data_IF_949083080258
#
_entry.id   IF_949083080258
#
_cell.length_a   1.000
_cell.length_b   1.000
_cell.length_c   1.000
_cell.angle_alpha   90.00
_cell.angle_beta   90.00
_cell.angle_gamma   90.00
#
_symmetry.space_group_name_H-M   'P 1'
#
loop_
_entity.id
_entity.type
_entity.pdbx_description
1 polymer ?
#
# COMPACT_ATOMS: atom_id res chain seq x y z
N UNK A 1 -26.48 -20.64 6.74
CA UNK A 1 -25.72 -19.88 7.31
C UNK A 1 -25.47 -18.25 7.12
N UNK A 2 -25.63 -17.67 7.42
CA UNK A 2 -25.93 -16.35 6.95
C UNK A 2 -24.16 -15.23 6.95
N UNK A 3 -24.01 -15.38 5.66
CA UNK A 3 -22.69 -14.23 5.59
C UNK A 3 -22.87 -12.74 5.32
N UNK A 4 -21.91 -11.93 6.00
CA UNK A 4 -22.40 -10.25 5.68
C UNK A 4 -20.84 -9.54 4.73
N UNK A 5 -21.25 -9.17 3.92
CA UNK A 5 -20.21 -8.77 3.32
C UNK A 5 -20.36 -7.38 3.43
N UNK A 6 -19.57 -6.43 4.24
CA UNK A 6 -19.36 -5.10 4.13
C UNK A 6 -18.41 -4.63 3.10
N UNK A 7 -18.72 -3.49 2.30
CA UNK A 7 -18.03 -2.88 1.46
C UNK A 7 -18.28 -1.65 1.81
N UNK A 8 -16.87 -0.81 2.24
CA UNK A 8 -16.68 0.27 2.58
C UNK A 8 -15.91 1.09 1.65
N UNK A 9 -16.54 1.83 0.41
CA UNK A 9 -15.69 2.62 -0.15
C UNK A 9 -15.39 4.34 0.26
N UNK A 10 -13.76 4.15 0.49
CA UNK A 10 -12.70 5.13 1.40
C UNK A 10 -12.62 6.13 0.29
N UNK A 11 -13.14 6.99 0.30
CA UNK A 11 -12.38 8.24 -0.05
C UNK A 11 -11.44 9.06 1.06
N UNK A 12 -9.90 9.50 -0.09
CA UNK A 12 -8.58 9.97 0.92
C UNK A 12 -9.05 11.53 1.47
N UNK A 13 -8.35 11.81 2.39
CA UNK A 13 -9.05 13.28 2.68
C UNK A 13 -8.19 13.65 3.89
N UNK A 14 -7.59 14.68 3.57
CA UNK A 14 -6.75 15.51 4.50
C UNK A 14 -7.40 16.48 5.33
N UNK A 15 -7.25 16.63 6.78
CA UNK A 15 -7.67 16.84 7.79
C UNK A 15 -6.40 18.03 8.13
N UNK A 16 -6.82 19.16 8.79
CA UNK A 16 -5.99 19.95 9.32
C UNK A 16 -6.53 20.60 10.10
N UNK A 17 -5.66 20.85 11.05
CA UNK A 17 -5.83 22.22 12.34
C UNK A 17 -5.23 23.54 12.37
N UNK A 18 -4.31 23.53 11.15
CA UNK A 18 -3.21 24.95 11.19
C UNK A 18 -1.97 24.60 11.85
N UNK A 19 -1.95 23.08 13.00
CA UNK A 19 -0.60 22.56 13.63
C UNK A 19 -0.29 20.99 12.86
N UNK A 20 -1.52 20.55 12.76
CA UNK A 20 -1.25 19.41 11.89
C UNK A 20 -2.20 19.25 10.83
N UNK A 21 -1.31 18.39 9.70
CA UNK A 21 -2.59 17.69 8.61
C UNK A 21 -2.32 16.17 8.85
N UNK A 22 -3.22 15.86 8.51
CA UNK A 22 -3.65 14.51 8.60
C UNK A 22 -3.79 13.96 7.71
N UNK A 23 -3.56 13.14 6.89
CA UNK A 23 -3.87 11.95 5.46
C UNK A 23 -4.36 11.19 6.38
N UNK A 24 -5.75 10.50 6.06
CA UNK A 24 -6.48 9.42 6.42
C UNK A 24 -7.79 9.28 5.11
N UNK A 25 -8.19 8.01 5.67
CA UNK A 25 -9.58 7.65 4.97
C UNK A 25 -10.65 8.02 5.43
N UNK A 26 -11.84 8.48 4.29
CA UNK A 26 -13.30 8.57 5.44
C UNK A 26 -14.29 7.29 4.28
N UNK A 27 -14.78 7.26 5.34
CA UNK A 27 -16.54 6.36 4.36
C UNK A 27 -17.11 7.37 3.71
N UNK A 28 -16.76 7.05 2.44
CA UNK A 28 -17.90 7.87 1.33
C UNK A 28 -19.43 6.99 1.02
N UNK A 29 -18.98 5.87 1.09
CA UNK A 29 -20.34 4.89 0.97
C UNK A 29 -20.24 3.38 0.90
N UNK A 30 -20.87 2.82 1.85
CA UNK A 30 -21.35 1.46 2.37
C UNK A 30 -22.33 0.79 1.87
N UNK A 31 -21.89 -0.46 1.01
CA UNK A 31 -22.82 -1.56 0.42
C UNK A 31 -22.58 -2.73 1.41
N UNK A 32 -23.90 -3.41 1.53
CA UNK A 32 -23.91 -4.00 2.68
C UNK A 32 -24.90 -5.40 1.92
N UNK A 33 -24.04 -6.39 2.09
CA UNK A 33 -24.77 -7.24 0.95
C UNK A 33 -24.74 -9.15 1.71
N UNK A 34 -25.97 -9.45 2.47
CA UNK A 34 -26.37 -10.48 3.16
C UNK A 34 -25.88 -11.65 2.11
N UNK A 35 -25.49 -12.72 1.90
CA UNK A 35 -25.32 -13.73 1.28
C UNK A 35 -25.53 -15.20 2.34
N UNK A 36 -26.72 -15.94 1.83
CA UNK A 36 -27.12 -17.14 2.48
C UNK A 36 -26.24 -18.46 2.11
N UNK A 37 -25.46 -18.86 2.94
CA UNK A 37 -24.25 -20.04 2.71
C UNK A 37 -25.37 -21.07 2.89
N UNK A 38 -25.45 -22.30 2.78
CA UNK A 38 -25.85 -23.37 3.04
C UNK A 38 -25.66 -23.95 4.61
N UNK A 39 -25.87 -25.47 4.45
CA UNK A 39 -25.55 -26.25 5.46
C UNK A 39 -24.33 -26.65 4.92
N UNK A 40 -23.24 -25.88 4.37
CA UNK A 40 -21.59 -26.16 3.93
C UNK A 40 -21.44 -25.27 5.43
N UNK A 41 -20.00 -26.17 6.20
CA UNK A 41 -19.41 -25.33 7.34
C UNK A 41 -18.43 -24.55 5.99
N UNK A 42 -18.53 -22.87 6.46
CA UNK A 42 -17.96 -22.05 5.87
C UNK A 42 -16.39 -21.93 6.56
N UNK A 43 -15.60 -21.71 6.16
CA UNK A 43 -14.06 -21.69 6.08
C UNK A 43 -13.65 -20.15 5.76
N UNK A 44 -12.24 -20.21 6.55
CA UNK A 44 -11.50 -18.72 6.41
C UNK A 44 -10.98 -18.60 4.77
N UNK A 45 -10.82 -19.38 4.03
CA UNK A 45 -10.86 -19.13 2.40
C UNK A 45 -11.92 -18.94 1.81
N UNK A 46 -13.45 -19.64 2.08
CA UNK A 46 -14.31 -18.77 1.60
C UNK A 46 -14.68 -17.91 2.00
N UNK A 47 -14.13 -17.18 2.85
CA UNK A 47 -14.47 -15.56 3.19
C UNK A 47 -13.64 -14.20 2.48
N UNK A 48 -12.60 -15.26 2.34
CA UNK A 48 -11.18 -14.34 1.86
C UNK A 48 -11.30 -14.73 -0.02
N UNK A 49 -12.43 -15.56 -0.32
CA UNK A 49 -12.67 -15.36 -1.95
C UNK A 49 -13.79 -14.64 -2.04
N UNK A 50 -15.28 -14.66 -1.35
CA UNK A 50 -16.05 -13.68 -1.06
C UNK A 50 -15.70 -12.05 -0.95
N UNK A 51 -14.48 -12.21 -0.30
CA UNK A 51 -14.18 -11.03 0.17
C UNK A 51 -12.77 -10.06 -1.34
N UNK A 52 -12.27 -10.89 -1.74
CA UNK A 52 -11.74 -10.88 -3.16
C UNK A 52 -12.68 -10.91 -4.51
N UNK A 53 -13.68 -11.65 -4.54
CA UNK A 53 -14.86 -11.35 -5.76
C UNK A 53 -15.64 -9.79 -5.34
N UNK A 54 -15.81 -9.39 -4.02
CA UNK A 54 -16.14 -8.07 -4.14
C UNK A 54 -15.21 -6.89 -4.32
N UNK A 55 -13.65 -7.33 -4.18
CA UNK A 55 -12.93 -6.25 -4.47
C UNK A 55 -13.03 -5.83 -5.95
N UNK A 56 -12.69 -7.12 -6.63
CA UNK A 56 -12.81 -6.99 -8.04
C UNK A 56 -14.34 -6.06 -8.45
N UNK A 57 -15.55 -6.80 -8.30
CA UNK A 57 -16.69 -6.28 -8.94
C UNK A 57 -17.08 -4.81 -8.33
N UNK A 58 -16.42 -4.07 -7.26
CA UNK A 58 -16.37 -2.79 -6.77
C UNK A 58 -15.19 -2.53 -7.05
N UNK A 59 -14.24 -2.48 -7.70
CA UNK A 59 -13.42 -1.81 -7.91
C UNK A 59 -13.27 -0.42 -8.68
N UNK A 60 -12.51 0.20 -7.84
CA UNK A 60 -12.75 1.85 -8.49
C UNK A 60 -11.31 2.04 -8.48
N UNK A 61 -10.79 3.07 -9.49
CA UNK A 61 -9.38 3.81 -9.30
C UNK A 61 -8.71 4.92 -8.63
N UNK A 62 -10.10 5.42 -7.81
CA UNK A 62 -9.95 6.13 -7.39
C UNK A 62 -10.20 6.28 -5.78
N UNK A 63 -10.84 5.34 -5.53
CA UNK A 63 -11.05 4.84 -4.22
C UNK A 63 -10.55 3.54 -3.61
N UNK A 64 -9.91 3.58 -1.83
CA UNK A 64 -9.53 2.98 -1.34
C UNK A 64 -10.48 1.97 -1.21
N UNK A 65 -10.64 0.51 -1.25
CA UNK A 65 -11.88 -0.51 -0.81
C UNK A 65 -11.30 -0.76 0.57
N UNK A 66 -12.32 -1.24 1.06
CA UNK A 66 -11.97 -1.97 2.37
C UNK A 66 -13.29 -2.68 2.50
N UNK A 67 -13.42 -4.42 2.13
CA UNK A 67 -14.28 -5.38 2.12
C UNK A 67 -13.97 -5.83 3.44
N UNK A 68 -15.27 -6.45 4.49
CA UNK A 68 -15.06 -6.88 5.57
C UNK A 68 -15.89 -7.94 5.32
N UNK A 69 -15.97 -9.22 5.51
CA UNK A 69 -16.55 -10.65 5.34
C UNK A 69 -16.83 -11.27 6.76
N UNK A 70 -17.87 -11.24 7.32
CA UNK A 70 -18.45 -11.90 8.63
C UNK A 70 -19.21 -12.88 8.94
N UNK A 71 -18.88 -14.23 9.39
CA UNK A 71 -20.18 -15.07 9.71
C UNK A 71 -19.81 -15.48 11.18
N UNK A 72 -20.44 -15.95 11.86
CA UNK A 72 -20.49 -16.01 13.91
C UNK A 72 -18.95 -16.72 13.75
N UNK A 73 -18.21 -16.22 14.63
CA UNK A 73 -16.58 -16.72 15.25
C UNK A 73 -15.89 -16.76 13.86
N UNK A 74 -15.73 -15.68 12.71
CA UNK A 74 -14.60 -15.33 11.63
C UNK A 74 -15.34 -14.00 11.00
N UNK A 75 -14.01 -13.55 10.67
CA UNK A 75 -14.10 -12.09 9.92
C UNK A 75 -13.04 -11.88 9.12
N UNK A 76 -13.01 -11.48 7.70
CA UNK A 76 -12.53 -11.11 6.90
C UNK A 76 -12.08 -9.87 6.41
N UNK A 77 -11.06 -8.98 6.99
CA UNK A 77 -11.02 -7.54 6.45
C UNK A 77 -9.60 -7.74 4.93
N UNK A 78 -10.02 -7.43 3.89
CA UNK A 78 -9.55 -7.01 2.92
C UNK A 78 -9.29 -5.74 1.83
N UNK A 79 -7.94 -5.43 2.42
CA UNK A 79 -8.02 -3.68 1.76
C UNK A 79 -8.18 -3.88 0.11
N UNK A 80 -8.10 -3.28 -0.83
CA UNK A 80 -7.98 -3.21 -2.27
C UNK A 80 -7.45 -1.64 -2.42
N UNK A 81 -6.76 -1.27 -3.65
CA UNK A 81 -5.98 -0.39 -4.02
C UNK A 81 -5.06 0.57 -2.95
N UNK A 82 -4.12 0.22 -2.72
CA UNK A 82 -3.06 0.97 -1.31
C UNK A 82 -3.14 2.61 -1.86
N UNK A 83 -2.98 3.30 -1.32
CA UNK A 83 -2.79 4.79 -0.99
C UNK A 83 -1.27 5.46 -1.81
N UNK A 84 -1.46 5.46 -3.15
CA UNK A 84 -0.77 5.52 -3.90
C UNK A 84 0.22 6.86 -3.50
N UNK A 85 0.08 7.39 -2.22
CA UNK A 85 0.75 8.20 -1.77
C UNK A 85 1.39 8.01 -0.31
N UNK A 86 0.80 7.16 0.44
CA UNK A 86 0.92 6.75 1.72
C UNK A 86 2.54 6.47 2.18
N UNK A 87 2.83 7.50 3.32
CA UNK A 87 4.35 7.13 3.41
C UNK A 87 4.56 6.32 4.69
N UNK A 88 3.39 5.69 5.39
CA UNK A 88 3.00 5.09 6.83
C UNK A 88 2.14 4.47 6.91
N UNK A 89 2.33 2.90 7.57
CA UNK A 89 1.54 2.60 8.25
C UNK A 89 1.10 2.98 9.81
N UNK A 90 -0.12 3.76 9.56
CA UNK A 90 -0.45 4.04 11.24
C UNK A 90 -1.14 3.17 11.89
N UNK A 91 -1.95 2.65 11.18
CA UNK A 91 -2.84 1.45 12.17
C UNK A 91 -2.83 0.30 11.46
N UNK A 92 -1.82 -1.11 11.85
CA UNK A 92 -1.91 -2.73 11.53
C UNK A 92 -3.38 -3.03 11.16
N UNK A 93 -4.46 -2.24 11.49
CA UNK A 93 -5.96 -3.14 10.86
C UNK A 93 -6.60 -1.52 10.72
N UNK A 94 -7.45 -1.66 9.58
CA UNK A 94 -8.07 0.07 9.52
C UNK A 94 -9.39 -0.30 10.99
N UNK A 95 -8.74 1.11 11.13
CA UNK A 95 -9.97 1.61 12.15
C UNK A 95 -10.20 2.88 12.63
N UNK A 96 -11.26 3.20 13.78
CA UNK A 96 -12.00 4.62 13.41
C UNK A 96 -11.10 5.61 14.28
N UNK A 97 -10.35 6.54 14.07
CA UNK A 97 -9.52 7.13 15.03
C UNK A 97 -10.77 8.48 15.28
N UNK A 98 -10.28 8.11 17.35
CA UNK A 98 -11.10 9.06 17.80
C UNK A 98 -9.85 10.34 18.17
N UNK A 99 -8.60 10.64 18.18
CA UNK A 99 -8.26 11.11 18.32
C UNK A 99 -6.45 10.86 18.64
N UNK A 100 -5.73 12.08 18.68
CA UNK A 100 -3.43 11.67 18.22
C UNK A 100 -3.69 12.13 19.13
N UNK A 101 -2.97 11.60 19.81
CA UNK A 101 -2.11 12.52 21.21
C UNK A 101 -0.85 12.59 21.19
N UNK A 102 0.08 13.94 21.02
CA UNK A 102 1.50 14.11 21.36
C UNK A 102 2.09 14.18 22.67
N UNK A 103 2.67 13.05 23.47
CA UNK A 103 3.63 12.90 24.58
C UNK A 103 5.00 13.83 24.93
N UNK A 104 5.06 14.00 25.60
CA UNK A 104 6.27 14.40 25.80
C UNK A 104 7.10 14.08 27.38
N UNK A 105 7.69 13.20 27.64
CA UNK A 105 8.19 12.88 28.82
C UNK A 105 9.67 13.78 29.40
N UNK A 106 9.19 14.25 30.52
CA UNK A 106 9.70 15.39 31.21
C UNK A 106 11.07 14.30 32.13
N UNK A 107 10.57 12.78 32.23
CA UNK A 107 11.72 11.96 32.78
C UNK A 107 10.99 10.80 32.62
N UNK A 108 11.75 9.54 33.05
CA UNK A 108 11.47 8.52 32.13
C UNK A 108 10.39 7.85 33.04
N UNK A 109 9.62 8.42 34.04
CA UNK A 109 8.10 8.08 34.53
C UNK A 109 7.02 9.20 34.31
N UNK A 110 7.44 10.61 33.79
CA UNK A 110 6.13 11.59 33.76
C UNK A 110 6.45 12.22 32.22
N UNK A 111 5.65 11.10 31.70
CA UNK A 111 4.79 12.01 30.43
C UNK A 111 3.44 12.57 30.70
N UNK A 112 3.65 13.73 29.49
CA UNK A 112 2.81 15.11 29.76
C UNK A 112 1.95 15.05 28.20
N UNK A 113 0.53 15.12 28.26
CA UNK A 113 -0.08 15.34 26.89
C UNK A 113 0.17 16.67 26.27
N UNK A 114 1.20 17.13 25.36
CA UNK A 114 1.32 18.36 25.10
C UNK A 114 0.67 19.04 23.79
N UNK A 115 0.27 18.64 23.02
CA UNK A 115 -0.71 18.85 21.73
C UNK A 115 -2.21 17.17 21.93
N UNK A 116 -3.36 17.74 21.41
CA UNK A 116 -4.25 16.67 20.93
C UNK A 116 -4.86 17.24 19.72
N UNK A 117 -4.91 16.22 19.02
CA UNK A 117 -5.87 16.66 17.71
C UNK A 117 -6.87 15.96 17.70
N UNK A 118 -8.04 16.03 17.55
CA UNK A 118 -9.26 15.48 17.73
C UNK A 118 -9.82 15.57 15.87
N UNK A 119 -10.09 14.55 15.32
CA UNK A 119 -10.69 14.77 13.86
C UNK A 119 -12.52 15.42 14.21
N UNK A 120 -12.55 16.20 13.11
CA UNK A 120 -14.04 16.64 12.81
C UNK A 120 -14.99 16.02 12.67
N UNK A 121 -14.10 15.39 11.89
CA UNK A 121 -15.35 14.34 10.79
C UNK A 121 -14.83 12.71 10.98
N UNK A 122 -15.77 11.66 11.10
CA UNK A 122 -14.99 10.35 11.39
C UNK A 122 -13.90 9.91 10.28
N UNK A 123 -13.35 9.61 10.79
CA UNK A 123 -12.03 9.31 10.40
C UNK A 123 -11.73 7.64 10.26
N UNK A 124 -10.89 7.01 9.56
CA UNK A 124 -10.56 5.74 9.44
C UNK A 124 -8.91 6.07 8.86
N UNK A 125 -8.27 5.45 10.16
CA UNK A 125 -6.77 5.23 10.09
C UNK A 125 -6.38 3.75 9.92
N UNK A 126 -5.78 3.61 8.06
CA UNK A 126 -4.97 2.33 8.15
C UNK A 126 -3.48 3.02 7.47
N UNK A 127 -3.31 2.75 6.28
CA UNK A 127 -2.42 3.90 5.67
C UNK A 127 -2.78 5.33 5.59
N UNK A 128 -1.40 6.27 5.91
CA UNK A 128 -1.72 7.65 5.87
C UNK A 128 -0.32 8.13 6.18
N UNK A 129 -0.37 9.65 6.36
CA UNK A 129 0.62 10.69 6.68
C UNK A 129 0.50 11.52 7.80
N UNK A 130 1.03 12.09 8.50
CA UNK A 130 1.28 12.77 9.43
C UNK A 130 1.89 13.77 9.22
N UNK A 131 1.75 15.09 8.71
CA UNK A 131 2.76 15.93 8.57
C UNK A 131 2.20 17.15 10.07
N UNK A 132 3.65 17.90 10.46
CA UNK A 132 3.18 18.78 11.49
C UNK A 132 3.56 20.20 10.78
N UNK A 133 3.03 21.35 10.97
CA UNK A 133 3.26 22.87 10.19
C UNK A 133 3.53 23.49 11.52
N UNK A 134 3.81 22.86 12.57
CA UNK A 134 4.57 23.76 13.26
C UNK A 134 5.45 22.98 13.85
N UNK A 135 6.48 23.30 14.92
CA UNK A 135 7.35 22.45 15.48
C UNK A 135 6.70 22.72 16.45
N UNK A 136 6.27 21.04 17.08
CA UNK A 136 5.94 20.76 18.35
C UNK A 136 6.84 19.67 18.66
N UNK A 137 7.17 19.89 20.00
CA UNK A 137 8.18 19.33 20.76
C UNK A 137 7.91 18.33 21.27
N UNK A 138 7.92 16.80 20.75
CA UNK A 138 7.31 15.21 21.22
C UNK A 138 8.16 14.33 21.29
N UNK A 139 7.89 13.72 21.94
CA UNK A 139 8.60 12.19 22.05
C UNK A 139 8.28 10.86 21.47
N UNK A 140 6.46 10.82 21.75
CA UNK A 140 6.02 10.07 20.50
C UNK A 140 4.43 10.18 20.58
N UNK A 141 3.82 9.35 19.91
CA UNK A 141 2.15 9.67 19.30
C UNK A 141 1.27 8.89 20.12
N UNK A 142 0.63 9.11 20.60
CA UNK A 142 -0.42 7.80 20.94
C UNK A 142 -1.63 8.32 20.18
N UNK A 143 -2.13 7.07 18.99
CA UNK A 143 -3.27 6.85 18.28
C UNK A 143 -4.16 6.48 19.22
N UNK A 144 -5.60 6.92 19.72
CA UNK A 144 -6.51 6.68 20.03
C UNK A 144 -7.51 6.19 19.07
N UNK A 145 -7.08 4.88 18.51
CA UNK A 145 -8.93 4.42 17.71
C UNK A 145 -9.19 3.68 18.26
N UNK A 146 -10.65 3.14 17.70
CA UNK A 146 -12.42 2.73 18.65
C UNK A 146 -11.60 1.80 19.41
N UNK A 147 -11.06 0.68 18.16
CA UNK A 147 -10.98 -0.99 19.25
C UNK A 147 -9.76 -0.79 19.70
N UNK A 148 -8.50 -0.16 19.68
CA UNK A 148 -7.25 0.11 20.51
C UNK A 148 -6.37 1.21 20.68
N UNK A 149 -5.20 1.70 21.24
CA UNK A 149 -4.38 2.36 21.08
C UNK A 149 -3.10 1.84 20.85
N UNK A 150 -2.75 2.60 19.46
CA UNK A 150 -1.05 2.80 19.26
C UNK A 150 0.13 4.05 19.39
N UNK A 151 1.07 3.38 19.87
CA UNK A 151 1.91 4.39 20.13
C UNK A 151 2.97 4.14 18.65
N UNK A 152 2.68 5.45 18.53
CA UNK A 152 3.87 5.44 17.33
C UNK A 152 5.21 6.69 17.53
N UNK A 153 6.64 6.11 17.53
CA UNK A 153 7.01 7.30 17.67
C UNK A 153 7.87 7.62 16.33
N UNK A 154 8.60 9.04 16.65
CA UNK A 154 8.59 9.79 15.21
C UNK A 154 9.53 9.44 14.09
N UNK A 155 10.03 7.99 14.27
CA UNK A 155 11.01 7.78 12.90
C UNK A 155 10.24 6.49 12.23
N UNK A 156 9.17 6.27 12.62
CA UNK A 156 7.94 5.43 12.02
C UNK A 156 7.13 6.07 10.92
N UNK A 157 7.29 7.61 11.00
CA UNK A 157 6.44 8.56 10.42
C UNK A 157 7.02 8.83 9.43
N UNK A 158 7.87 8.17 8.81
CA UNK A 158 8.72 8.77 7.74
C UNK A 158 9.46 7.08 7.39
N UNK A 159 8.76 6.18 7.01
CA UNK A 159 8.95 4.91 6.46
C UNK A 159 9.73 5.77 4.64
N UNK A 160 11.18 5.44 5.10
CA UNK A 160 11.52 6.08 3.48
C UNK A 160 11.12 5.11 2.65
N UNK A 161 9.98 5.01 1.74
CA UNK A 161 9.90 4.32 0.39
C UNK A 161 11.40 3.57 0.39
N UNK A 162 10.96 2.16 0.33
CA UNK A 162 12.05 1.83 -0.43
C UNK A 162 11.97 1.76 -1.77
N UNK A 163 13.03 3.01 -2.26
CA UNK A 163 13.25 2.83 -3.53
C UNK A 163 13.56 1.79 -4.53
N UNK A 164 12.16 0.64 -4.93
CA UNK A 164 13.05 -0.01 -5.66
C UNK A 164 14.20 0.54 -6.49
N UNK A 165 15.09 -0.26 -6.51
CA UNK A 165 15.99 -0.24 -7.25
C UNK A 165 15.54 -0.70 -8.44
N UNK A 166 15.31 -0.31 -9.56
CA UNK A 166 14.78 -0.09 -10.42
C UNK A 166 16.27 -0.05 -10.94
N UNK A 167 17.00 -1.22 -11.13
CA UNK A 167 18.24 -1.20 -12.21
C UNK A 167 18.18 -0.91 -13.07
N UNK A 168 18.79 0.31 -13.26
CA UNK A 168 18.38 1.04 -14.92
C UNK A 168 19.62 -0.48 -15.37
N UNK A 169 18.91 -0.38 -16.59
CA UNK A 169 19.30 -1.78 -17.33
C UNK A 169 20.74 -0.90 -18.03
N UNK A 170 22.03 -1.12 -17.90
CA UNK A 170 23.03 -0.94 -18.51
C UNK A 170 22.94 -0.85 -19.94
N UNK A 171 22.71 0.54 -20.77
CA UNK A 171 23.03 -0.25 -22.33
C UNK A 171 23.97 -0.68 -22.37
N UNK A 172 23.85 -1.70 -23.05
CA UNK A 172 24.76 -2.27 -23.76
C UNK A 172 25.11 -1.80 -25.02
N UNK A 173 26.24 -1.21 -25.26
CA UNK A 173 26.63 -0.52 -26.52
C UNK A 173 26.75 -1.65 -27.21
N UNK A 174 25.59 -1.95 -28.46
CA UNK A 174 26.15 -3.11 -29.62
C UNK A 174 27.30 -2.12 -30.18
N UNK A 175 28.28 -3.17 -30.22
CA UNK A 175 29.44 -2.97 -31.34
C UNK A 175 28.74 -3.46 -32.63
N UNK A 176 28.48 -2.27 -33.47
CA UNK A 176 28.10 -2.50 -34.86
C UNK A 176 29.35 -3.54 -35.65
N UNK A 177 28.35 -4.95 -36.18
CA UNK A 177 29.06 -5.63 -36.76
C UNK A 177 29.60 -5.14 -38.28
N UNK A 178 30.75 -4.39 -38.53
CA UNK A 178 31.11 -3.78 -40.02
C UNK A 178 30.87 -5.77 -41.00
N UNK A 179 30.00 -5.49 -41.61
CA UNK A 179 29.84 -6.64 -42.71
C UNK A 179 30.05 -5.41 -44.07
N UNK A 180 31.08 -6.09 -44.75
CA UNK A 180 31.45 -5.31 -45.78
C UNK A 180 31.29 -6.76 -46.74
N UNK A 181 30.15 -7.28 -47.49
CA UNK A 181 30.03 -7.66 -48.77
C UNK A 181 31.09 -7.44 -49.95
N UNK A 182 31.76 -8.10 -50.82
CA UNK A 182 31.05 -9.61 -51.81
C UNK A 182 31.92 -9.19 -52.71
N UNK A 183 31.58 -10.47 -53.75
CA UNK A 183 32.03 -10.98 -54.77
C UNK A 183 33.61 -11.23 -55.17
N UNK A 184 34.28 -12.19 -56.04
CA UNK A 184 33.32 -13.38 -57.07
C UNK A 184 34.01 -14.48 -57.13
N UNK A 185 33.62 -15.48 -57.74
CA UNK A 185 34.13 -16.91 -58.13
C UNK A 185 34.88 -16.41 -59.33
N UNK A 186 36.12 -17.64 -59.68
CA UNK A 186 36.41 -18.64 -60.68
C UNK A 186 36.72 -19.69 -60.59
N UNK A 187 36.15 -20.82 -61.34
CA UNK A 187 36.41 -22.27 -61.08
C UNK A 187 37.63 -22.50 -62.41
N UNK A 188 38.32 -23.81 -62.04
CA UNK A 188 38.50 -24.58 -63.14
C UNK A 188 40.00 -25.01 -63.14
N UNK A 189 40.75 -26.24 -62.88
CA UNK A 189 40.89 -27.03 -64.12
C UNK A 189 42.81 -27.15 -63.97
N UNK A 190 43.25 -28.17 -63.26
CA UNK A 190 44.37 -29.35 -64.17
C UNK A 190 45.32 -28.98 -65.01
N UNK A 191 46.51 -29.91 -64.22
CA UNK A 191 47.96 -30.91 -64.79
C UNK A 191 48.98 -30.03 -65.17
N UNK A 192 50.32 -30.96 -64.99
CA UNK A 192 51.20 -31.21 -65.57
C UNK A 192 52.84 -30.31 -65.63
N UNK A 193 53.83 -30.45 -64.97
CA UNK A 193 54.99 -30.92 -64.95
C UNK A 193 55.79 -29.86 -66.10
N UNK A 194 57.11 -30.02 -65.50
CA UNK A 194 58.08 -29.90 -66.45
C UNK A 194 58.58 -27.89 -67.06
N UNK A 195 60.02 -27.87 -67.06
CA UNK A 195 60.96 -28.48 -66.82
C UNK A 195 62.11 -26.89 -66.71
N UNK A 196 63.10 -27.25 -65.94
CA UNK A 196 64.56 -26.32 -66.95
C UNK A 196 64.46 -25.04 -66.13
N UNK A 197 65.61 -24.56 -65.39
CA UNK A 197 66.87 -24.39 -65.81
C UNK A 197 67.79 -24.19 -64.36
#
# INVERSE_FOLDING_TARGET
MQIISKIEMLDHVAESNGIIRLEALRVGREIWNPIEAGNVKITIDDLVEIAAENLVKYRDSEKTLLVTVETPGLRVIHGGNPVKKASTVLSPKPSYLRRILFIKCRDSVNCDVIYEFKPKIQLVVYEGSIELLKNIDYDFIILECEDYKRVLFPYELSIPAIKDQAKKPRKKRRKQKEVKTCREKKKKTRRSKRHKR
#
